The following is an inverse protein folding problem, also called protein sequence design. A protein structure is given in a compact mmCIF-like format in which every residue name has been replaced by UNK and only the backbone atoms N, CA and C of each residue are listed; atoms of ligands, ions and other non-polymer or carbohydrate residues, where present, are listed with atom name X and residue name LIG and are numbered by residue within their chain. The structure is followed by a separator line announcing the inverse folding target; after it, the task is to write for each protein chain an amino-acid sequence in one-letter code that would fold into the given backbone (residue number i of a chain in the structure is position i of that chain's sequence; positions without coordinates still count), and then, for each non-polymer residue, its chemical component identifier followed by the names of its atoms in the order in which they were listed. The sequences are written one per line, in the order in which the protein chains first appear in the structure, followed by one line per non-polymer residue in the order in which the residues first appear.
data_IF_660532453314
#
_entry.id   IF_660532453314
#
_cell.length_a   1.000
_cell.length_b   1.000
_cell.length_c   1.000
_cell.angle_alpha   90.00
_cell.angle_beta   90.00
_cell.angle_gamma   90.00
#
_symmetry.space_group_name_H-M   'P 1'
#
loop_
_entity.id
_entity.type
_entity.pdbx_description
1 polymer ?
#
# COMPACT_ATOMS: atom_id res chain seq x y z
N UNK A 1 -1.15 -20.26 -3.18
CA UNK A 1 0.08 -19.55 -2.89
C UNK A 1 -0.20 -18.72 -2.01
N UNK A 2 0.18 -18.73 -1.22
CA UNK A 2 0.53 -17.24 0.09
C UNK A 2 1.26 -16.83 -0.23
N UNK A 3 1.31 -15.20 -0.05
CA UNK A 3 2.02 -14.00 -0.97
C UNK A 3 3.20 -14.01 0.86
N UNK A 4 4.16 -13.86 0.12
CA UNK A 4 5.78 -13.40 1.20
C UNK A 4 6.06 -12.02 0.94
N UNK A 5 5.91 -11.60 2.41
CA UNK A 5 7.02 -10.24 2.55
C UNK A 5 8.28 -10.68 3.67
N UNK A 6 9.81 -9.92 2.64
CA UNK A 6 10.76 -9.85 3.13
C UNK A 6 10.90 -8.90 3.67
N UNK A 7 11.05 -8.11 4.88
CA UNK A 7 11.19 -6.70 5.14
C UNK A 7 12.47 -5.96 6.07
N UNK A 8 13.22 -5.69 4.69
CA UNK A 8 14.40 -4.97 5.16
C UNK A 8 14.07 -3.70 5.92
N UNK A 9 14.54 -3.49 6.97
CA UNK A 9 14.06 -2.20 8.11
C UNK A 9 15.04 -2.20 9.31
N UNK A 10 15.20 -1.00 10.03
CA UNK A 10 15.77 -0.71 10.92
C UNK A 10 15.04 -1.05 12.56
N UNK A 11 13.19 -0.94 11.80
CA UNK A 11 12.52 -1.07 13.12
C UNK A 11 11.86 -2.11 12.80
N UNK A 12 12.00 -3.30 12.88
CA UNK A 12 11.23 -4.60 12.76
C UNK A 12 10.11 -4.78 13.83
N UNK A 13 10.29 -4.16 15.07
CA UNK A 13 8.77 -3.72 15.63
C UNK A 13 7.53 -3.01 15.06
N UNK A 14 7.70 -2.42 14.09
CA UNK A 14 6.89 -1.59 13.14
C UNK A 14 5.84 -2.59 12.82
N UNK A 15 6.26 -4.01 12.85
CA UNK A 15 5.30 -5.41 11.65
C UNK A 15 5.06 -5.67 12.61
N UNK A 16 3.78 -6.49 12.47
CA UNK A 16 2.92 -6.13 11.67
C UNK A 16 2.00 -4.71 11.65
N UNK A 17 1.72 -4.45 13.10
CA UNK A 17 1.48 -3.19 13.08
C UNK A 17 -0.09 -3.29 12.42
N UNK A 18 -0.23 -2.60 12.38
CA UNK A 18 -1.99 -2.39 11.95
C UNK A 18 -2.61 -3.57 11.12
N UNK A 19 -1.67 -4.32 10.19
CA UNK A 19 -1.73 -5.35 9.57
C UNK A 19 -2.03 -6.49 10.15
N UNK A 20 -1.73 -6.02 11.49
CA UNK A 20 -1.78 -7.92 12.54
C UNK A 20 -3.54 -7.47 12.80
N UNK A 21 -4.49 -6.30 12.27
CA UNK A 21 -5.55 -6.62 12.95
C UNK A 21 -6.50 -6.34 11.68
N UNK A 22 -7.67 -7.08 12.14
CA UNK A 22 -8.88 -7.44 11.17
C UNK A 22 -8.62 -8.45 10.18
N UNK A 23 -8.96 -8.16 8.92
CA UNK A 23 -9.22 -9.03 7.96
C UNK A 23 -7.50 -9.29 7.59
N UNK A 24 -6.81 -8.85 7.12
CA UNK A 24 -5.19 -8.81 7.51
C UNK A 24 -4.31 -9.97 8.24
N UNK A 25 -5.17 -9.11 9.51
CA UNK A 25 -4.51 -10.34 10.83
C UNK A 25 -5.03 -11.91 10.92
N UNK A 26 -6.36 -11.84 10.57
CA UNK A 26 -7.33 -12.92 10.62
C UNK A 26 -6.55 -13.55 9.23
N UNK A 27 -6.14 -12.76 8.18
CA UNK A 27 -5.32 -13.65 6.72
C UNK A 27 -4.04 -14.24 7.22
N UNK A 28 -2.99 -13.22 8.12
CA UNK A 28 -2.01 -13.84 8.65
C UNK A 28 -1.87 -14.72 9.59
N UNK A 29 -2.52 -15.11 10.29
CA UNK A 29 -3.23 -16.39 11.46
C UNK A 29 -3.40 -17.36 10.57
N UNK A 30 -4.45 -17.31 9.40
CA UNK A 30 -4.91 -18.74 8.99
C UNK A 30 -3.61 -18.67 7.62
N UNK A 31 -2.78 -18.33 7.31
CA UNK A 31 -1.45 -18.07 6.79
C UNK A 31 -2.16 -17.85 5.41
N UNK A 32 -3.08 -17.22 4.39
CA UNK A 32 -3.13 -16.83 3.28
C UNK A 32 -1.70 -15.43 2.75
N UNK A 33 -1.29 -14.85 3.66
CA UNK A 33 -0.34 -14.18 3.90
C UNK A 33 1.12 -14.40 4.73
N UNK A 34 2.34 -14.08 4.24
CA UNK A 34 3.11 -14.05 5.73
C UNK A 34 4.15 -12.67 5.81
N UNK A 35 4.90 -12.79 6.70
CA UNK A 35 6.25 -11.78 6.50
C UNK A 35 6.96 -12.29 7.69
N UNK A 36 8.19 -11.44 7.38
CA UNK A 36 9.33 -11.62 7.90
C UNK A 36 9.95 -10.02 7.86
N UNK A 37 10.56 -10.01 9.16
CA UNK A 37 11.17 -8.65 9.18
C UNK A 37 13.07 -9.13 9.44
N UNK A 38 13.90 -8.80 8.68
CA UNK A 38 15.22 -8.37 8.93
C UNK A 38 15.57 -7.19 9.35
N UNK A 39 15.88 -7.46 10.55
CA UNK A 39 16.64 -6.10 11.46
C UNK A 39 18.22 -5.72 10.44
N UNK A 40 18.53 -4.76 9.74
CA UNK A 40 19.48 -4.64 9.04
C UNK A 40 20.65 -3.70 10.04
N UNK A 41 20.23 -3.72 11.24
CA UNK A 41 21.41 -3.30 12.18
C UNK A 41 21.58 -4.74 12.97
N UNK A 42 21.33 -6.00 12.31
CA UNK A 42 22.13 -7.04 12.43
C UNK A 42 23.22 -7.21 11.78
N UNK A 43 23.67 -6.58 10.63
CA UNK A 43 24.82 -6.93 9.85
C UNK A 43 25.41 -5.28 10.03
N UNK A 44 25.41 -4.37 10.77
CA UNK A 44 25.76 -3.28 10.75
C UNK A 44 27.51 -3.34 11.46
N UNK A 45 28.28 -2.48 10.83
CA UNK A 45 29.36 -2.55 11.65
C UNK A 45 29.77 -1.96 13.07
N UNK A 46 30.96 -2.79 13.66
CA UNK A 46 31.47 -2.02 14.94
C UNK A 46 30.35 -2.48 15.99
N UNK A 47 30.95 -1.89 16.94
CA UNK A 47 30.09 -1.90 18.74
C UNK A 47 28.70 -1.30 18.48
N UNK A 48 28.51 -0.19 18.07
CA UNK A 48 27.16 0.24 17.46
C UNK A 48 26.48 -0.28 16.64
N UNK A 49 26.90 -1.32 15.50
CA UNK A 49 26.29 -1.56 14.71
C UNK A 49 25.80 -0.66 13.69
N UNK A 50 26.94 0.12 13.37
CA UNK A 50 26.41 1.31 12.16
C UNK A 50 25.80 1.02 10.92
N UNK A 51 25.10 1.15 10.10
CA UNK A 51 24.68 1.17 9.06
C UNK A 51 24.17 1.90 7.75
N UNK A 52 25.14 3.12 8.48
CA UNK A 52 25.24 4.40 7.16
C UNK A 52 26.49 5.16 7.34
N UNK A 53 26.62 5.70 6.79
CA UNK A 53 27.85 6.68 7.04
C UNK A 53 27.50 7.80 6.30
N UNK A 54 28.76 9.21 5.73
CA UNK A 54 28.37 10.49 5.20
C UNK A 54 28.53 10.03 3.92
N UNK A 55 27.85 10.72 3.25
CA UNK A 55 27.75 10.57 1.95
C UNK A 55 29.00 11.02 0.67
N UNK A 56 29.64 10.49 0.03
CA UNK A 56 30.33 10.78 -1.05
C UNK A 56 29.99 12.90 -1.62
N UNK A 57 30.61 13.68 -2.01
CA UNK A 57 30.68 14.71 -2.47
C UNK A 57 29.93 15.63 -1.35
N UNK A 58 29.76 15.00 -0.33
CA UNK A 58 29.16 16.19 1.09
C UNK A 58 27.96 15.99 0.49
N UNK A 59 27.18 17.06 1.97
CA UNK A 59 25.80 16.99 1.87
C UNK A 59 25.32 16.71 3.75
N UNK A 60 24.20 17.24 3.61
CA UNK A 60 23.76 16.89 5.16
C UNK A 60 23.22 15.29 5.15
N UNK A 61 23.37 14.85 6.56
CA UNK A 61 22.73 14.11 6.47
C UNK A 61 24.15 12.62 6.56
N UNK A 62 23.04 10.88 6.45
CA UNK A 62 23.79 10.21 6.20
C UNK A 62 23.13 8.88 4.67
N UNK A 63 23.97 8.13 4.69
CA UNK A 63 23.40 7.12 3.79
C UNK A 63 23.25 5.73 4.28
N UNK A 64 22.78 5.15 3.87
CA UNK A 64 22.48 3.77 4.05
C UNK A 64 23.61 2.45 3.76
N UNK A 65 24.44 2.04 3.94
CA UNK A 65 25.51 1.85 3.04
C UNK A 65 25.25 0.63 2.33
N UNK A 66 26.07 0.24 1.12
CA UNK A 66 25.75 -0.93 0.02
C UNK A 66 25.87 -2.27 0.89
N UNK A 67 27.25 -2.52 1.53
CA UNK A 67 27.97 -3.69 1.78
C UNK A 67 26.92 -4.47 3.03
N UNK A 68 26.29 -2.99 4.24
CA UNK A 68 25.24 -3.99 5.19
C UNK A 68 24.14 -4.34 4.69
N UNK A 69 23.01 -3.89 3.63
CA UNK A 69 22.09 -4.00 2.86
C UNK A 69 22.39 -5.28 1.82
N UNK A 70 23.54 -5.62 1.18
CA UNK A 70 24.07 -6.33 0.82
C UNK A 70 23.64 -8.00 1.76
N UNK A 71 24.34 -7.95 2.82
CA UNK A 71 24.52 -9.02 3.93
C UNK A 71 22.96 -9.08 4.70
N UNK A 72 22.24 -7.93 4.63
CA UNK A 72 20.45 -7.88 4.99
C UNK A 72 19.59 -8.89 3.95
N UNK A 73 19.94 -8.45 2.96
CA UNK A 73 18.85 -9.20 1.57
C UNK A 73 19.92 -10.70 1.12
N UNK A 74 20.66 -10.84 1.70
CA UNK A 74 21.47 -12.50 1.43
C UNK A 74 20.60 -13.06 2.46
N UNK A 75 20.34 -12.56 3.71
CA UNK A 75 19.69 -13.57 4.40
C UNK A 75 17.81 -13.52 4.68
N UNK A 76 17.66 -13.00 3.20
CA UNK A 76 15.91 -12.96 2.63
C UNK A 76 16.20 -14.07 1.83
N UNK A 77 15.12 -15.16 2.76
CA UNK A 77 14.83 -16.44 2.10
C UNK A 77 13.83 -16.27 0.84
N UNK A 78 14.15 -16.66 0.05
CA UNK A 78 13.55 -16.56 -1.58
C UNK A 78 13.31 -14.42 -1.78
N UNK A 79 13.93 -13.77 -2.46
CA UNK A 79 13.58 -12.55 -1.92
C UNK A 79 12.65 -11.91 -3.13
N UNK A 80 12.39 -13.01 -4.02
CA UNK A 80 11.11 -12.58 -4.72
C UNK A 80 11.44 -10.99 -5.56
N UNK A 81 10.36 -10.26 -5.64
CA UNK A 81 10.65 -8.90 -6.19
C UNK A 81 11.12 -8.25 -5.50
N UNK A 82 11.57 -7.19 -5.79
CA UNK A 82 12.67 -6.06 -4.61
C UNK A 82 11.89 -5.38 -5.31
N UNK A 83 11.80 -4.23 -4.12
CA UNK A 83 11.43 -2.72 -3.91
C UNK A 83 11.88 -2.03 -2.95
N UNK A 84 12.43 -0.85 -3.51
CA UNK A 84 12.64 0.10 -2.81
C UNK A 84 11.62 1.31 -2.45
N UNK A 85 11.21 1.62 -1.50
CA UNK A 85 10.31 2.64 -0.74
C UNK A 85 10.65 4.03 -1.35
N UNK A 86 10.76 4.34 -1.98
CA UNK A 86 11.19 5.67 -2.45
C UNK A 86 10.56 7.01 -3.13
N UNK A 87 10.43 8.24 -2.58
CA UNK A 87 9.78 9.10 -3.50
C UNK A 87 10.24 9.22 -4.29
N UNK A 88 11.61 8.95 -5.11
CA UNK A 88 11.46 9.10 -6.41
C UNK A 88 10.84 7.75 -7.45
N UNK A 89 10.47 7.01 -6.90
CA UNK A 89 9.83 5.62 -7.57
C UNK A 89 8.42 5.86 -8.20
N UNK A 90 8.46 4.77 -8.96
CA UNK A 90 6.87 5.20 -9.71
C UNK A 90 5.91 5.19 -8.61
N UNK A 91 4.41 6.17 -8.66
CA UNK A 91 3.64 6.09 -7.80
C UNK A 91 2.68 4.52 -7.56
N UNK A 92 2.38 4.56 -6.52
CA UNK A 92 1.57 2.83 -6.13
C UNK A 92 0.01 3.18 -6.74
N UNK A 93 -0.19 2.50 -7.73
CA UNK A 93 -1.22 2.83 -7.95
C UNK A 93 -2.28 1.27 -7.51
N UNK A 94 -3.99 1.19 -7.95
CA UNK A 94 -4.43 0.19 -8.02
C UNK A 94 -4.15 -0.92 -8.64
N UNK A 95 -3.84 -0.45 -10.09
CA UNK A 95 -3.43 -1.33 -10.76
C UNK A 95 -1.84 -2.25 -10.98
N UNK A 96 -1.07 -1.11 -10.28
CA UNK A 96 0.30 -1.84 -9.77
C UNK A 96 0.26 -2.58 -8.38
N UNK A 97 -0.78 -2.30 -7.49
CA UNK A 97 -0.93 -3.35 -6.30
C UNK A 97 -2.08 -4.57 -6.96
N UNK A 98 -2.44 -4.88 -7.91
CA UNK A 98 -3.08 -5.82 -8.34
C UNK A 98 -2.37 -6.59 -9.23
N UNK A 99 -1.15 -6.20 -9.83
CA UNK A 99 0.36 -6.98 -9.85
C UNK A 99 1.17 -7.98 -9.17
N UNK A 100 0.97 -6.44 -7.98
CA UNK A 100 1.90 -6.98 -6.82
C UNK A 100 1.14 -8.27 -6.09
N UNK A 101 -0.01 -8.45 -6.20
CA UNK A 101 -0.79 -9.61 -5.52
C UNK A 101 -0.68 -10.54 -6.33
N UNK A 102 -0.28 -10.41 -7.58
CA UNK A 102 -0.18 -11.66 -8.26
C UNK A 102 1.14 -12.58 -7.75
N UNK A 103 2.37 -12.24 -6.66
CA UNK A 103 3.46 -12.44 -6.97
C UNK A 103 3.67 -13.57 -5.73
N UNK A 104 4.73 -14.58 -5.73
CA UNK A 104 4.74 -15.41 -4.29
C UNK A 104 5.45 -14.27 -3.25
N UNK A 105 6.38 -13.62 -3.22
CA UNK A 105 7.46 -13.03 -2.37
C UNK A 105 7.77 -11.40 -3.21
N UNK A 106 7.73 -10.96 -2.23
CA UNK A 106 8.07 -9.23 -2.39
C UNK A 106 9.23 -8.96 -0.97
N UNK A 107 10.30 -8.17 -1.57
CA UNK A 107 11.35 -8.03 -0.66
C UNK A 107 11.00 -6.50 -0.61
N UNK A 108 10.66 -5.41 0.50
CA UNK A 108 10.67 -4.29 0.66
C UNK A 108 11.90 -3.95 1.29
N UNK A 109 12.89 -2.90 0.76
CA UNK A 109 13.92 -2.30 1.33
C UNK A 109 12.82 -0.72 1.98
N UNK A 110 12.82 -0.51 3.27
CA UNK A 110 12.18 0.12 4.37
C UNK A 110 13.80 1.50 4.35
N UNK A 111 14.06 2.29 3.43
CA UNK A 111 14.82 3.45 3.96
C UNK A 111 15.27 4.29 4.91
N UNK A 112 15.92 4.60 5.20
CA UNK A 112 15.86 5.76 6.24
C UNK A 112 17.39 6.60 6.02
N UNK A 113 17.52 8.34 6.54
CA UNK A 113 18.38 9.10 6.77
C UNK A 113 18.16 9.60 5.47
N UNK A 114 19.03 10.00 4.53
CA UNK A 114 18.66 10.41 3.44
C UNK A 114 18.48 9.64 1.93
N UNK A 115 18.92 8.60 2.44
CA UNK A 115 18.46 7.48 1.55
C UNK A 115 19.99 5.97 1.30
N UNK A 116 19.47 5.42 0.83
CA UNK A 116 20.24 4.36 -0.06
C UNK A 116 21.43 4.24 -0.41
N UNK A 117 22.65 3.69 -0.31
CA UNK A 117 23.49 4.03 -1.44
C UNK A 117 23.07 3.24 -2.94
N UNK A 118 22.99 4.31 -3.82
CA UNK A 118 22.73 4.08 -5.36
C UNK A 118 23.04 2.43 -5.97
N UNK A 119 24.24 1.82 -5.63
CA UNK A 119 24.85 0.66 -6.31
C UNK A 119 24.18 -0.52 -5.71
N UNK A 120 23.83 -0.58 -4.33
CA UNK A 120 23.53 -1.90 -4.46
C UNK A 120 21.60 -1.74 -4.84
N UNK A 121 20.93 -1.00 -5.34
CA UNK A 121 19.95 -0.65 -5.91
C UNK A 121 20.15 -1.07 -7.30
N UNK A 122 21.31 -0.35 -7.77
CA UNK A 122 21.13 -0.84 -8.89
C UNK A 122 22.02 -2.70 -9.26
N UNK A 123 22.33 -2.97 -8.74
CA UNK A 123 23.23 -4.18 -8.45
C UNK A 123 22.33 -5.04 -7.99
N UNK A 124 21.22 -5.21 -7.97
CA UNK A 124 20.42 -6.06 -7.66
C UNK A 124 19.00 -5.35 -8.41
N UNK A 125 18.65 -5.07 -9.11
CA UNK A 125 17.60 -4.19 -9.61
C UNK A 125 16.26 -4.03 -8.84
N UNK A 126 16.69 -2.94 -7.76
CA UNK A 126 15.06 -2.50 -7.03
C UNK A 126 14.39 -1.56 -7.86
N UNK A 127 13.28 -2.55 -7.43
CA UNK A 127 12.17 -1.23 -8.37
C UNK A 127 11.40 0.02 -7.33
N UNK A 128 11.97 1.00 -7.41
CA UNK A 128 11.78 2.00 -6.92
C UNK A 128 9.92 2.43 -6.47
N UNK A 129 9.52 2.33 -5.35
CA UNK A 129 8.36 2.71 -5.60
C UNK A 129 7.43 3.63 -4.46
N UNK A 130 7.02 5.09 -4.56
CA UNK A 130 6.33 6.01 -3.78
C UNK A 130 5.08 6.05 -3.53
N UNK A 131 4.86 6.25 -2.67
CA UNK A 131 3.49 6.63 -1.80
C UNK A 131 2.52 7.78 -2.27
N UNK A 132 3.60 8.47 -2.33
CA UNK A 132 2.49 9.69 -3.24
C UNK A 132 4.01 11.44 -2.78
N UNK A 133 3.99 12.27 -3.13
CA UNK A 133 4.21 13.53 -3.65
C UNK A 133 4.70 14.01 -2.27
N UNK A 134 5.39 13.44 -1.07
CA UNK A 134 5.23 13.50 0.13
C UNK A 134 6.55 13.13 0.46
N UNK A 135 7.13 13.46 2.34
CA UNK A 135 8.35 12.82 2.26
C UNK A 135 7.75 12.04 3.96
N UNK A 136 8.26 11.10 3.97
CA UNK A 136 8.20 10.50 4.88
C UNK A 136 9.34 10.51 6.10
N UNK A 137 9.52 9.74 7.57
CA UNK A 137 10.90 9.86 7.87
C UNK A 137 11.71 8.30 8.09
N UNK A 138 10.94 7.46 7.35
CA UNK A 138 11.46 6.03 6.50
C UNK A 138 10.33 5.52 5.81
N UNK A 139 11.22 4.18 5.04
CA UNK A 139 9.90 3.31 4.25
C UNK A 139 9.39 2.55 4.91
N UNK A 140 8.85 2.43 6.38
CA UNK A 140 7.80 1.55 7.12
C UNK A 140 6.70 1.75 7.02
N UNK A 141 6.21 2.91 6.63
CA UNK A 141 4.86 3.21 6.73
C UNK A 141 4.33 3.07 5.28
N UNK A 142 5.32 3.44 4.36
CA UNK A 142 4.98 2.93 3.07
C UNK A 142 5.19 2.12 2.21
N UNK A 143 5.84 0.55 3.41
CA UNK A 143 5.88 -0.49 3.01
C UNK A 143 4.29 -1.15 4.05
N UNK A 144 4.10 -0.77 5.00
CA UNK A 144 2.44 -1.02 5.38
C UNK A 144 1.10 -0.56 4.30
N UNK A 145 1.53 0.84 3.96
CA UNK A 145 0.71 1.03 2.92
C UNK A 145 0.82 -0.08 1.83
N UNK A 146 1.66 -0.69 1.46
CA UNK A 146 1.77 -1.46 -0.28
C UNK A 146 1.45 -2.55 0.30
N UNK A 147 1.50 -3.08 1.63
CA UNK A 147 1.37 -4.27 2.26
C UNK A 147 -0.48 -4.82 1.91
N UNK A 148 -0.82 -3.34 3.08
CA UNK A 148 -2.67 -3.42 3.39
C UNK A 148 -3.14 -3.56 1.89
N UNK A 149 -2.37 -3.00 0.87
CA UNK A 149 -3.00 -2.55 -0.91
C UNK A 149 -3.16 -4.36 -1.43
N UNK A 150 -1.74 -4.61 -1.34
CA UNK A 150 -2.22 -6.32 -1.87
C UNK A 150 -2.54 -7.05 -1.16
N UNK A 151 -3.04 -6.86 0.60
CA UNK A 151 -3.22 -8.36 1.49
C UNK A 151 -4.59 -8.18 0.98
N UNK A 152 -5.47 -7.37 0.92
CA UNK A 152 -6.68 -7.24 0.71
C UNK A 152 -6.96 -8.03 -0.85
N UNK A 153 -6.40 -8.00 -1.56
CA UNK A 153 -6.65 -8.44 -3.03
C UNK A 153 -6.31 -9.77 -2.63
N UNK A 154 -6.11 -11.01 -1.84
CA UNK A 154 -5.27 -11.87 -1.84
C UNK A 154 -6.56 -12.77 -2.08
N UNK A 155 -7.24 -13.91 -2.37
CA UNK A 155 -8.35 -15.14 -2.64
C UNK A 155 -8.18 -15.08 -0.95
N UNK A 156 -9.53 -15.08 -0.60
CA UNK A 156 -10.21 -15.16 1.26
C UNK A 156 -9.61 -14.50 1.79
N UNK A 157 -9.21 -13.10 1.76
CA UNK A 157 -9.15 -11.89 2.31
C UNK A 157 -10.21 -11.31 2.46
N UNK A 158 -10.79 -10.49 1.92
CA UNK A 158 -12.45 -10.02 1.48
C UNK A 158 -13.07 -10.97 1.63
N UNK A 159 -14.46 -10.86 1.98
CA UNK A 159 -15.80 -11.92 2.10
C UNK A 159 -16.48 -11.67 1.23
N UNK A 160 -16.58 -10.80 0.38
CA UNK A 160 -17.36 -10.60 -1.13
C UNK A 160 -16.55 -10.23 -2.15
N UNK A 161 -15.88 -11.16 -3.35
CA UNK A 161 -15.45 -10.74 -4.44
C UNK A 161 -15.78 -9.89 -5.30
N UNK A 162 -17.20 -9.49 -4.95
CA UNK A 162 -17.68 -8.83 -6.05
C UNK A 162 -17.63 -7.53 -5.40
N UNK A 163 -17.26 -6.88 -4.33
CA UNK A 163 -16.64 -5.68 -3.92
C UNK A 163 -15.39 -4.95 -4.15
N UNK A 164 -14.63 -5.62 -5.19
CA UNK A 164 -13.22 -5.14 -5.56
C UNK A 164 -13.36 -4.58 -7.25
N UNK A 165 -14.34 -5.01 -8.07
CA UNK A 165 -14.52 -4.41 -9.43
C UNK A 165 -15.54 -3.03 -8.65
N UNK A 166 -16.40 -2.73 -7.94
CA UNK A 166 -17.36 -1.93 -7.48
C UNK A 166 -16.31 -0.76 -6.57
N UNK A 167 -15.26 -0.72 -6.71
CA UNK A 167 -14.05 0.21 -5.99
C UNK A 167 -14.09 1.47 -6.57
N UNK A 168 -13.41 2.13 -5.82
CA UNK A 168 -12.54 3.83 -6.21
C UNK A 168 -11.27 2.99 -7.40
N UNK A 169 -10.93 3.43 -8.34
CA UNK A 169 -9.84 3.12 -9.56
C UNK A 169 -9.62 1.65 -9.80
N UNK A 170 -10.77 1.05 -9.92
CA UNK A 170 -11.11 -0.72 -10.11
C UNK A 170 -11.30 0.05 -11.96
N UNK A 171 -10.54 -1.21 -12.73
CA UNK A 171 -10.72 -1.78 -13.98
C UNK A 171 -12.27 -1.07 -14.75
N UNK A 172 -13.10 -2.33 -14.16
CA UNK A 172 -14.80 -2.11 -14.35
C UNK A 172 -15.39 -1.04 -13.94
N UNK A 173 -15.22 -0.26 -13.24
CA UNK A 173 -15.88 1.25 -13.01
C UNK A 173 -14.97 2.16 -13.95
N UNK A 174 -13.83 1.25 -14.92
CA UNK A 174 -13.22 2.78 -15.38
C UNK A 174 -12.16 3.92 -14.80
N UNK A 175 -11.84 3.20 -13.96
CA UNK A 175 -10.70 3.90 -13.11
C UNK A 175 -11.58 5.01 -12.34
N UNK A 176 -12.93 5.03 -12.04
CA UNK A 176 -13.72 6.17 -11.25
C UNK A 176 -13.03 6.08 -9.86
N UNK A 177 -14.12 7.44 -9.39
CA UNK A 177 -14.06 7.71 -7.53
C UNK A 177 -15.51 6.75 -7.38
N UNK A 178 -15.91 6.00 -6.09
CA UNK A 178 -16.90 5.45 -5.70
C UNK A 178 -17.77 6.52 -5.89
N UNK A 179 -19.32 5.98 -5.99
CA UNK A 179 -20.53 6.64 -5.87
C UNK A 179 -20.68 7.23 -4.17
N UNK A 180 -21.31 7.70 -3.75
CA UNK A 180 -22.04 8.25 -2.34
C UNK A 180 -22.63 6.68 -2.08
N UNK A 181 -22.47 6.25 -0.79
CA UNK A 181 -23.32 5.39 -0.17
C UNK A 181 -23.78 5.57 1.19
N UNK A 182 -24.86 5.22 1.46
CA UNK A 182 -26.13 5.23 2.37
C UNK A 182 -26.32 3.67 3.23
N UNK A 183 -26.81 3.81 3.94
CA UNK A 183 -27.08 3.11 5.36
C UNK A 183 -28.15 3.41 6.33
N UNK A 184 -29.35 2.40 6.77
CA UNK A 184 -30.15 2.51 7.60
C UNK A 184 -29.36 3.53 9.17
N UNK A 185 -30.39 4.20 9.26
CA UNK A 185 -31.93 4.69 9.02
C UNK A 185 -31.95 5.62 7.76
N UNK A 186 -32.98 5.21 7.18
CA UNK A 186 -33.63 5.93 6.26
C UNK A 186 -33.78 7.46 5.56
N UNK A 187 -34.34 7.82 7.34
CA UNK A 187 -34.04 9.55 7.49
C UNK A 187 -33.51 9.60 9.20
N UNK A 188 -32.34 10.55 8.95
CA UNK A 188 -31.60 10.84 10.51
C UNK A 188 -32.03 12.79 10.35
N UNK A 189 -32.04 12.87 11.70
CA UNK A 189 -32.00 14.30 11.77
C UNK A 189 -30.69 14.51 12.70
N UNK A 190 -29.97 15.24 12.02
CA UNK A 190 -28.69 15.72 12.07
C UNK A 190 -28.67 17.08 13.20
N UNK A 191 -27.92 17.01 13.94
CA UNK A 191 -27.29 17.87 14.70
C UNK A 191 -28.26 19.55 15.16
N UNK A 192 -28.32 19.67 14.16
CA UNK A 192 -29.38 21.13 13.65
C UNK A 192 -31.04 20.60 13.35
N UNK A 193 -31.69 19.65 13.92
CA UNK A 193 -32.89 19.96 13.82
C UNK A 193 -32.90 19.00 11.83
N UNK A 194 -32.20 18.54 11.23
CA UNK A 194 -32.80 19.27 10.09
C UNK A 194 -32.26 17.53 9.86
N UNK A 195 -33.95 17.31 9.46
CA UNK A 195 -33.90 15.86 8.55
C UNK A 195 -33.33 15.49 7.31
N UNK A 196 -32.92 14.48 7.50
CA UNK A 196 -31.73 13.79 5.62
C UNK A 196 -32.23 12.70 5.66
N UNK A 197 -31.88 12.55 4.29
CA UNK A 197 -33.20 11.36 4.03
C UNK A 197 -32.33 10.38 2.54
N UNK A 198 -32.28 9.16 2.92
CA UNK A 198 -31.42 8.59 1.78
C UNK A 198 -32.37 8.96 0.23
N UNK A 199 -31.82 9.26 -1.15
CA UNK A 199 -32.14 9.33 -2.43
C UNK A 199 -32.85 8.30 -2.87
N UNK A 200 -34.39 8.27 -2.93
CA UNK A 200 -35.67 7.96 -3.37
C UNK A 200 -35.26 6.88 -4.47
N UNK A 201 -34.24 6.90 -5.48
CA UNK A 201 -34.11 5.79 -6.21
C UNK A 201 -33.21 4.90 -5.57
N UNK A 202 -32.95 4.93 -4.56
CA UNK A 202 -32.36 3.74 -3.50
C UNK A 202 -32.57 2.98 -2.68
N UNK A 203 -34.02 3.18 -2.40
CA UNK A 203 -35.03 2.49 -2.34
C UNK A 203 -36.24 2.26 -2.46
N UNK A 204 -35.68 2.54 -4.01
CA UNK A 204 -36.84 1.45 -5.21
C UNK A 204 -37.10 0.31 -5.84
N UNK A 205 -36.01 -0.39 -5.60
CA UNK A 205 -35.62 -1.49 -5.33
C UNK A 205 -35.83 -1.78 -7.20
N UNK A 206 -35.56 -0.36 -8.11
CA UNK A 206 -35.11 -0.86 -9.56
C UNK A 206 -33.67 -1.00 -9.38
N UNK A 207 -33.03 -2.28 -9.49
CA UNK A 207 -31.44 -2.63 -9.58
C UNK A 207 -31.01 -1.33 -10.71
N UNK A 208 -31.81 -1.24 -12.24
CA UNK A 208 -31.20 -0.80 -12.87
C UNK A 208 -31.14 0.92 -13.00
N UNK A 209 -31.99 1.42 -12.12
CA UNK A 209 -32.03 2.76 -12.06
C UNK A 209 -31.19 3.12 -10.68
N UNK A 210 -30.95 1.92 -9.99
CA UNK A 210 -29.59 2.15 -8.64
C UNK A 210 -28.52 2.17 -9.43
N UNK A 211 -28.33 1.00 -10.40
CA UNK A 211 -26.90 1.20 -11.09
C UNK A 211 -26.57 2.48 -11.80
N UNK A 212 -27.66 2.71 -12.61
CA UNK A 212 -27.71 4.08 -13.75
C UNK A 212 -27.03 5.44 -12.29
N UNK A 213 -28.07 5.46 -11.50
CA UNK A 213 -27.88 6.61 -10.52
C UNK A 213 -26.29 6.59 -9.64
N UNK A 214 -25.77 5.21 -9.87
CA UNK A 214 -24.36 4.94 -9.00
C UNK A 214 -23.56 5.28 -9.99
N UNK A 215 -23.60 5.17 -11.49
CA UNK A 215 -22.65 5.40 -12.05
C UNK A 215 -22.53 7.18 -12.33
N UNK A 216 -24.05 7.59 -12.48
CA UNK A 216 -23.74 9.43 -12.76
C UNK A 216 -23.19 9.91 -11.90
N UNK A 217 -23.29 9.46 -10.16
CA UNK A 217 -22.39 10.13 -9.12
C UNK A 217 -21.21 10.22 -9.03
N UNK A 218 -20.35 9.09 -9.46
CA UNK A 218 -19.57 8.41 -9.55
C UNK A 218 -18.45 9.34 -10.52
N UNK A 219 -19.31 9.54 -11.48
CA UNK A 219 -18.70 10.48 -12.85
C UNK A 219 -18.75 11.78 -12.06
N UNK A 220 -19.89 12.24 -11.32
CA UNK A 220 -20.26 13.30 -10.77
C UNK A 220 -19.29 14.25 -9.53
N UNK A 221 -18.61 13.09 -9.15
CA UNK A 221 -17.55 13.02 -8.01
C UNK A 221 -16.44 12.81 -8.48
N UNK A 222 -16.31 12.21 -9.36
CA UNK A 222 -14.75 11.87 -10.35
C UNK A 222 -14.62 13.76 -10.91
N UNK A 223 -15.37 13.71 -11.64
CA UNK A 223 -15.15 15.04 -12.46
C UNK A 223 -14.92 16.69 -11.22
N UNK A 224 -15.57 16.49 -10.15
CA UNK A 224 -15.16 17.35 -9.25
C UNK A 224 -14.30 17.19 -8.17
N UNK A 225 -13.61 16.21 -8.25
CA UNK A 225 -12.94 15.68 -6.78
C UNK A 225 -11.45 15.65 -7.63
N UNK A 226 -11.55 14.62 -8.66
CA UNK A 226 -10.31 13.74 -9.52
C UNK A 226 -10.58 13.69 -11.02
N UNK A 227 -10.57 15.30 -11.57
CA UNK A 227 -10.89 15.38 -13.01
C UNK A 227 -9.72 15.03 -14.26
N UNK A 228 -8.39 14.54 -13.08
CA UNK A 228 -6.93 13.69 -13.80
C UNK A 228 -7.85 12.58 -14.18
N UNK A 229 -8.52 11.39 -13.46
CA UNK A 229 -8.90 10.68 -14.06
C UNK A 229 -9.95 10.12 -14.39
N UNK A 230 -10.45 11.51 -15.43
CA UNK A 230 -11.26 11.60 -16.62
C UNK A 230 -11.00 11.76 -18.09
N UNK A 231 -9.34 11.62 -17.87
CA UNK A 231 -8.92 11.84 -18.89
C UNK A 231 -8.52 10.64 -19.40
N UNK A 232 -9.11 9.70 -20.54
CA UNK A 232 -9.32 8.78 -21.72
C UNK A 232 -9.27 9.53 -22.94
#
# INVERSE_FOLDING_TARGET
MSLHFNILTLFPEMFPGCLGQSLSGKALENKIWSLRTIDIREFGQGVHKAVDDTPYGGGAGMVMRADIIEQALSYAPNPGKKIYLSPRGRPLTQKYVKDLSKTEAITLLCGRYEGVDQRILDAHDFEEVSVGDYVLSGGEPAAMILMDACIRLLPGVMGNAETAPEESFSEERGGLLEYPHYTKPAEWTDKNGVVRTVPDVLRSGNHGKIEQWRHEQSVKITKKNRPDLLKT
#
